data_IF_371790223977
#
_entry.id   IF_371790223977
#
_cell.length_a   1.000
_cell.length_b   1.000
_cell.length_c   1.000
_cell.angle_alpha   90.00
_cell.angle_beta   90.00
_cell.angle_gamma   90.00
#
_symmetry.space_group_name_H-M   'P 1'
#
loop_
_entity.id
_entity.type
_entity.pdbx_description
1 polymer ?
#
# COMPACT_ATOMS: atom_id res chain seq x y z
N UNK A 1 1.43 10.74 -1.30
CA UNK A 1 1.70 11.48 0.11
C UNK A 1 0.86 10.97 0.87
N UNK A 2 1.99 10.77 2.20
CA UNK A 2 1.35 9.50 2.98
C UNK A 2 -0.15 10.37 3.65
N UNK A 3 -1.03 9.17 3.56
CA UNK A 3 -2.54 9.46 4.39
C UNK A 3 -2.41 8.36 5.62
N UNK A 4 -3.20 8.94 6.52
CA UNK A 4 -3.57 8.23 7.58
C UNK A 4 -5.58 8.10 7.59
N UNK A 5 -6.13 6.89 7.74
CA UNK A 5 -7.48 6.61 8.22
C UNK A 5 -7.85 7.18 9.57
N UNK A 6 -8.12 8.29 9.13
CA UNK A 6 -9.13 9.31 9.88
C UNK A 6 -10.19 8.40 10.91
N UNK A 7 -9.90 8.08 12.60
CA UNK A 7 -10.58 7.68 13.06
C UNK A 7 -10.24 5.59 12.88
N UNK A 8 -9.21 5.08 12.67
CA UNK A 8 -8.56 4.01 12.65
C UNK A 8 -7.21 4.11 13.13
N UNK A 9 -7.17 3.82 14.50
CA UNK A 9 -5.85 3.92 14.97
C UNK A 9 -4.39 3.57 14.14
N UNK A 10 -4.43 2.69 13.23
CA UNK A 10 -3.44 1.95 12.84
C UNK A 10 -3.01 1.41 11.66
N UNK A 11 -3.61 2.76 10.56
CA UNK A 11 -3.58 2.40 8.69
C UNK A 11 -2.81 3.69 8.53
N UNK A 12 -1.48 3.64 8.02
CA UNK A 12 -0.60 4.29 7.14
C UNK A 12 -0.51 3.91 5.47
N UNK A 13 -0.40 4.94 4.71
CA UNK A 13 -0.69 4.55 3.38
C UNK A 13 0.29 5.74 2.46
N UNK A 14 0.77 5.51 1.59
CA UNK A 14 1.49 5.91 0.90
C UNK A 14 1.22 5.30 -0.51
N UNK A 15 0.53 5.71 -1.39
CA UNK A 15 0.07 5.76 -2.88
C UNK A 15 0.78 6.54 -3.89
N UNK A 16 1.01 5.85 -4.81
CA UNK A 16 1.35 6.18 -6.50
C UNK A 16 0.47 5.89 -7.63
N UNK A 17 -0.17 6.55 -7.98
CA UNK A 17 -1.57 5.87 -8.69
C UNK A 17 -2.30 6.89 -9.18
N UNK A 18 -3.36 5.85 -9.52
CA UNK A 18 -4.61 6.78 -9.92
C UNK A 18 -5.96 5.23 -9.58
N UNK A 19 -6.79 5.57 -8.74
CA UNK A 19 -7.91 4.64 -9.10
C UNK A 19 -8.93 5.22 -9.36
N UNK A 20 -9.60 4.43 -10.78
CA UNK A 20 -10.88 4.79 -11.55
C UNK A 20 -11.67 4.25 -11.40
N UNK A 21 -12.43 3.48 -9.84
CA UNK A 21 -13.57 3.08 -9.80
C UNK A 21 -13.72 3.55 -7.96
N UNK A 22 -12.94 4.90 -7.93
CA UNK A 22 -12.97 5.82 -6.62
C UNK A 22 -14.19 5.80 -6.19
N UNK A 23 -15.07 6.35 -6.88
CA UNK A 23 -16.32 6.64 -6.38
C UNK A 23 -17.65 5.74 -6.48
N UNK A 24 -17.37 4.38 -6.92
CA UNK A 24 -17.93 3.27 -7.02
C UNK A 24 -18.12 2.47 -5.51
N UNK A 25 -16.25 2.76 -5.13
CA UNK A 25 -15.85 1.86 -4.01
C UNK A 25 -16.18 3.11 -2.65
N UNK A 26 -15.80 4.51 -2.96
CA UNK A 26 -16.24 5.33 -2.00
C UNK A 26 -18.01 5.23 -0.96
N UNK A 27 -18.21 5.38 -2.31
CA UNK A 27 -20.14 5.13 -1.97
C UNK A 27 -20.47 3.82 -1.15
N UNK A 28 -19.75 2.83 -1.50
CA UNK A 28 -19.37 1.33 -0.83
C UNK A 28 -19.39 1.27 0.36
N UNK A 29 -18.37 2.13 1.10
CA UNK A 29 -17.98 2.65 2.51
C UNK A 29 -18.38 3.60 3.23
N UNK A 30 -19.17 4.53 2.08
CA UNK A 30 -20.38 5.31 3.08
C UNK A 30 -21.30 4.82 3.47
N UNK A 31 -21.37 4.10 2.72
CA UNK A 31 -23.13 3.12 3.26
C UNK A 31 -23.12 2.30 4.63
N UNK A 32 -21.48 1.72 4.84
CA UNK A 32 -21.10 0.82 5.65
C UNK A 32 -20.84 2.42 6.98
N UNK A 33 -20.54 3.58 6.91
CA UNK A 33 -20.62 4.23 7.91
C UNK A 33 -19.45 5.15 8.14
N UNK A 34 -18.37 5.31 6.95
CA UNK A 34 -17.40 5.81 6.87
C UNK A 34 -17.40 7.11 6.44
N UNK A 35 -16.91 7.97 6.77
CA UNK A 35 -16.76 9.37 6.66
C UNK A 35 -15.60 9.81 5.65
N UNK A 36 -15.43 10.49 4.58
CA UNK A 36 -14.27 11.04 4.06
C UNK A 36 -13.94 12.36 4.20
N UNK A 37 -13.36 12.90 4.14
CA UNK A 37 -12.78 14.47 4.47
C UNK A 37 -11.62 15.02 3.03
N UNK A 38 -11.59 13.95 2.40
CA UNK A 38 -10.81 14.51 1.01
C UNK A 38 -11.09 13.39 -0.05
N UNK A 39 -11.11 13.95 -1.42
CA UNK A 39 -10.93 13.20 -2.68
C UNK A 39 -9.94 12.67 -3.26
N UNK A 40 -9.01 12.39 -2.13
CA UNK A 40 -7.86 11.58 -2.38
C UNK A 40 -7.56 10.17 -2.78
N UNK A 41 -7.34 9.44 -3.46
CA UNK A 41 -6.88 8.01 -3.91
C UNK A 41 -6.46 7.01 -2.76
N UNK A 42 -5.72 7.85 -1.84
CA UNK A 42 -4.91 7.47 -0.81
C UNK A 42 -5.72 7.21 0.57
N UNK A 43 -6.83 8.57 0.59
CA UNK A 43 -7.43 8.28 1.83
C UNK A 43 -8.38 7.18 1.86
N UNK A 44 -9.12 7.09 0.06
CA UNK A 44 -9.62 5.30 -0.11
C UNK A 44 -8.86 4.29 -0.16
N UNK A 45 -7.96 4.05 0.11
CA UNK A 45 -6.78 2.83 -0.20
C UNK A 45 -6.81 2.39 1.43
N UNK A 46 -6.71 3.84 2.40
CA UNK A 46 -6.66 3.83 3.72
C UNK A 46 -7.66 3.48 4.42
N UNK A 47 -8.79 3.96 3.96
CA UNK A 47 -10.19 3.24 4.48
C UNK A 47 -11.09 1.67 4.22
N UNK A 48 -9.86 1.67 2.70
CA UNK A 48 -10.55 0.18 2.27
C UNK A 48 -10.29 -0.71 3.56
N UNK A 49 -9.05 -0.09 3.45
CA UNK A 49 -7.84 -1.29 4.25
C UNK A 49 -8.35 -1.23 5.74
N UNK A 50 -8.52 -0.08 6.61
CA UNK A 50 -8.88 -0.27 7.59
C UNK A 50 -10.00 -0.97 8.45
N UNK A 51 -11.47 -0.79 6.69
CA UNK A 51 -12.29 -1.65 6.78
C UNK A 51 -12.21 -3.13 7.16
N UNK A 52 -11.33 -3.70 6.20
CA UNK A 52 -10.63 -5.25 6.22
C UNK A 52 -10.39 -5.35 7.47
N UNK A 53 -9.24 -5.21 7.90
CA UNK A 53 -8.47 -4.67 9.48
C UNK A 53 -9.48 -5.28 10.80
N UNK A 54 -10.62 -4.05 10.59
CA UNK A 54 -11.78 -4.23 11.35
C UNK A 54 -12.66 -5.28 11.52
N UNK A 55 -12.86 -5.77 10.32
CA UNK A 55 -13.57 -7.29 10.21
C UNK A 55 -13.05 -8.49 10.55
N UNK A 56 -11.38 -8.30 11.23
CA UNK A 56 -10.70 -9.42 11.76
C UNK A 56 -9.65 -10.73 10.29
N UNK A 57 -9.94 -9.09 8.89
CA UNK A 57 -9.17 -10.24 7.97
C UNK A 57 -7.85 -9.74 8.17
N UNK A 58 -6.74 -10.46 7.60
CA UNK A 58 -5.70 -10.10 7.80
C UNK A 58 -4.42 -9.05 6.81
N UNK A 59 -3.65 -8.32 7.27
CA UNK A 59 -3.08 -7.62 6.33
C UNK A 59 -2.83 -8.05 4.93
N UNK A 60 -2.20 -9.49 4.67
CA UNK A 60 -1.77 -10.22 3.44
C UNK A 60 -3.33 -10.34 2.47
N UNK A 61 -4.41 -10.60 3.51
CA UNK A 61 -5.52 -11.33 2.65
C UNK A 61 -6.44 -9.63 2.46
N UNK A 62 -5.86 -8.62 2.94
CA UNK A 62 -6.89 -7.33 2.52
C UNK A 62 -6.11 -6.49 1.24
N UNK A 63 -4.63 -6.94 1.49
CA UNK A 63 -3.66 -6.36 0.13
C UNK A 63 -4.18 -7.59 -0.90
N UNK A 64 -4.68 -8.64 -0.61
CA UNK A 64 -4.38 -9.34 -2.02
C UNK A 64 -5.87 -9.20 -2.71
N UNK A 65 -6.87 -8.70 -1.87
CA UNK A 65 -7.80 -8.11 -2.28
C UNK A 65 -8.34 -7.10 -2.83
N UNK A 66 -7.43 -6.35 -2.64
CA UNK A 66 -7.30 -4.42 -2.97
C UNK A 66 -6.61 -4.69 -4.32
N UNK A 67 -6.04 -5.67 -4.52
CA UNK A 67 -5.75 -5.98 -6.42
C UNK A 67 -6.53 -6.22 -7.23
N UNK A 68 -7.82 -6.80 -6.77
CA UNK A 68 -9.24 -7.53 -6.92
C UNK A 68 -10.27 -6.34 -7.06
N UNK A 69 -10.33 -5.59 -5.93
CA UNK A 69 -11.75 -4.52 -5.69
C UNK A 69 -11.26 -3.11 -6.38
N UNK A 70 -9.91 -2.78 -6.73
CA UNK A 70 -9.50 -1.72 -7.00
C UNK A 70 -8.58 -1.22 -8.28
N UNK A 71 -10.10 -0.87 -9.12
CA UNK A 71 -9.55 -0.73 -10.84
C UNK A 71 -8.27 0.83 -10.98
N UNK A 72 -7.58 0.31 -11.78
CA UNK A 72 -6.25 1.66 -11.86
C UNK A 72 -5.29 0.79 -12.34
N UNK A 73 -4.57 1.94 -12.00
CA UNK A 73 -3.34 1.71 -12.07
C UNK A 73 -2.45 2.09 -10.59
N UNK A 74 -2.29 1.37 -10.13
CA UNK A 74 -1.51 2.00 -8.75
C UNK A 74 -0.61 1.31 -8.29
N UNK A 75 0.34 1.80 -7.22
CA UNK A 75 1.57 0.42 -6.25
C UNK A 75 1.15 1.63 -5.31
N UNK A 76 1.01 1.17 -3.86
CA UNK A 76 1.06 1.48 -2.35
C UNK A 76 1.71 0.54 -1.45
N UNK A 77 2.32 1.48 -0.60
CA UNK A 77 2.71 1.05 0.52
C UNK A 77 1.63 1.16 1.84
N UNK A 78 1.74 0.66 3.08
CA UNK A 78 0.89 0.64 4.27
C UNK A 78 1.84 -0.01 5.26
N UNK A 79 1.54 0.73 6.66
CA UNK A 79 2.01 0.18 7.78
C UNK A 79 0.86 0.30 8.60
N UNK A 80 0.48 -0.62 9.20
CA UNK A 80 -0.03 -0.60 10.90
C UNK A 80 0.86 -0.67 11.77
N UNK A 81 0.41 -1.50 12.97
CA UNK A 81 0.67 -1.16 14.03
C UNK A 81 2.62 -2.24 14.09
N UNK A 82 1.97 -3.13 14.01
CA UNK A 82 3.29 -4.33 13.62
C UNK A 82 3.64 -4.69 12.39
N UNK A 83 2.97 -4.17 11.40
CA UNK A 83 3.72 -5.05 9.85
C UNK A 83 3.53 -4.02 8.93
N UNK A 84 4.95 -4.43 7.90
CA UNK A 84 4.52 -3.26 6.59
C UNK A 84 4.04 -4.35 5.58
N UNK A 85 3.58 -3.32 4.62
CA UNK A 85 3.13 -4.57 2.93
C UNK A 85 3.39 -3.28 1.90
N UNK A 86 2.92 -3.34 0.92
CA UNK A 86 3.03 -3.22 -0.50
C UNK A 86 2.06 -4.12 -1.21
N UNK A 87 1.03 -3.12 -2.45
CA UNK A 87 0.73 -4.06 -3.11
C UNK A 87 0.94 -3.59 -4.79
N UNK A 88 0.48 -3.84 -5.34
CA UNK A 88 0.98 -3.12 -7.58
C UNK A 88 0.01 -4.02 -7.81
N UNK A 89 -0.74 -3.12 -8.76
CA UNK A 89 -1.69 -3.66 -9.48
C UNK A 89 -1.41 -4.47 -10.83
N UNK A 90 -2.20 -4.68 -11.68
CA UNK A 90 -1.69 -5.92 -12.71
C UNK A 90 -0.87 -5.27 -13.96
N UNK A 91 -1.76 -4.00 -13.98
CA UNK A 91 -1.10 -3.23 -15.25
C UNK A 91 0.47 -2.73 -15.04
N UNK A 92 0.34 -2.65 -13.70
CA UNK A 92 2.29 -2.25 -12.71
C UNK A 92 2.40 -1.28 -14.04
N UNK A 93 1.92 0.06 -14.07
CA UNK A 93 2.60 1.09 -14.89
C UNK A 93 2.94 2.24 -13.96
N UNK A 94 3.05 1.59 -12.73
CA UNK A 94 3.88 2.81 -11.87
C UNK A 94 4.93 2.06 -11.38
N UNK A 95 6.11 2.38 -11.37
CA UNK A 95 7.47 1.61 -11.00
C UNK A 95 7.44 1.49 -9.33
N UNK A 96 7.64 0.73 -9.08
CA UNK A 96 7.89 0.04 -7.36
C UNK A 96 9.67 -0.70 -7.60
N UNK A 97 10.12 -0.34 -7.31
CA UNK A 97 12.19 -1.01 -6.97
C UNK A 97 12.24 -1.22 -5.21
N UNK A 98 12.46 -2.83 -5.00
CA UNK A 98 12.41 -3.42 -3.68
C UNK A 98 13.84 -3.60 -3.80
N UNK A 99 14.52 -3.74 -2.61
CA UNK A 99 15.61 -4.07 -1.82
C UNK A 99 15.16 -4.97 -0.25
N UNK A 100 15.59 -5.62 -0.39
CA UNK A 100 15.19 -6.61 0.46
C UNK A 100 16.45 -7.63 1.33
N UNK A 101 17.06 -7.85 2.32
CA UNK A 101 18.29 -8.65 3.23
C UNK A 101 17.49 -9.29 4.16
N UNK A 102 18.36 -9.66 4.76
CA UNK A 102 18.23 -10.19 6.85
C UNK A 102 17.49 -9.31 7.65
N UNK A 103 17.89 -7.98 7.13
CA UNK A 103 17.72 -7.07 8.04
C UNK A 103 16.99 -5.81 8.00
N UNK A 104 16.84 -5.88 6.75
CA UNK A 104 16.03 -4.45 6.21
C UNK A 104 15.14 -4.85 4.86
N UNK A 105 13.62 -4.37 4.97
CA UNK A 105 13.26 -3.89 3.45
C UNK A 105 12.87 -2.85 2.92
N UNK A 106 13.28 -2.26 1.98
CA UNK A 106 13.23 -0.88 1.84
C UNK A 106 12.68 -0.57 -0.05
N UNK A 107 11.37 -0.02 0.31
CA UNK A 107 11.18 -0.01 -1.22
C UNK A 107 10.65 1.73 -1.77
N UNK A 108 10.98 2.16 -2.91
CA UNK A 108 11.14 3.43 -3.56
C UNK A 108 10.14 3.79 -4.53
N UNK A 109 10.06 4.31 -5.40
CA UNK A 109 9.61 4.23 -6.62
C UNK A 109 10.68 4.24 -8.06
N UNK A 110 11.92 4.52 -7.06
CA UNK A 110 12.68 4.64 -8.40
C UNK A 110 13.99 4.40 -7.58
N UNK A 111 15.16 3.39 -8.21
CA UNK A 111 16.29 3.27 -7.65
C UNK A 111 17.32 3.85 -7.04
N UNK A 112 17.41 4.92 -7.45
CA UNK A 112 18.45 6.04 -7.15
C UNK A 112 18.00 6.49 -5.52
N UNK A 113 16.82 6.35 -5.11
CA UNK A 113 16.34 6.99 -3.81
C UNK A 113 16.81 5.84 -2.78
N UNK A 114 17.03 4.05 -3.55
CA UNK A 114 17.66 3.52 -2.58
C UNK A 114 19.44 3.98 -2.67
N UNK A 115 19.56 3.76 -3.82
CA UNK A 115 21.09 3.95 -3.68
C UNK A 115 22.05 5.20 -2.47
N UNK A 116 20.65 6.13 -2.84
CA UNK A 116 21.33 7.41 -1.56
C UNK A 116 20.81 6.86 -0.04
N UNK A 117 20.51 5.79 0.39
CA UNK A 117 20.53 5.44 1.73
C UNK A 117 21.33 4.09 1.89
N UNK A 118 22.63 4.17 0.90
CA UNK A 118 23.50 3.09 0.54
C UNK A 118 24.66 3.13 -0.15
N UNK A 119 25.37 4.35 0.29
CA UNK A 119 26.30 5.21 -0.55
C UNK A 119 27.54 4.13 -0.57
N UNK A 120 28.00 3.73 -1.67
CA UNK A 120 29.31 2.95 -1.96
C UNK A 120 28.67 1.48 -1.67
N UNK A 121 27.59 1.44 -1.50
CA UNK A 121 27.12 -0.12 -1.82
C UNK A 121 26.11 -0.77 -3.11
N UNK A 122 26.59 -1.63 -3.56
CA UNK A 122 25.40 -2.38 -4.74
C UNK A 122 24.68 -2.49 -4.48
N UNK A 123 23.70 -2.26 -4.27
CA UNK A 123 21.74 -3.06 -3.70
C UNK A 123 21.85 -4.09 -4.77
N UNK A 124 21.64 -5.03 -4.23
CA UNK A 124 20.67 -5.87 -5.54
C UNK A 124 19.13 -5.68 -5.22
N UNK A 125 18.99 -4.55 -5.83
CA UNK A 125 17.41 -4.71 -5.78
C UNK A 125 16.39 -5.01 -7.22
N UNK A 126 15.14 -5.13 -6.99
CA UNK A 126 14.36 -5.68 -7.89
C UNK A 126 12.79 -5.10 -7.95
N UNK A 127 12.07 -5.14 -9.51
CA UNK A 127 10.98 -4.66 -9.31
C UNK A 127 10.11 -5.92 -8.86
N UNK A 128 9.25 -5.53 -7.87
CA UNK A 128 7.98 -6.51 -7.55
C UNK A 128 7.30 -6.55 -8.81
N UNK A 129 6.88 -8.01 -9.19
CA UNK A 129 5.98 -7.89 -10.92
C UNK A 129 4.83 -8.05 -10.56
N UNK A 130 3.61 -7.33 -11.78
CA UNK A 130 2.71 -6.76 -11.81
C UNK A 130 1.59 -8.08 -10.79
N UNK A 131 0.77 -7.48 -10.38
CA UNK A 131 -0.67 -8.29 -9.29
C UNK A 131 -0.10 -8.61 -8.06
N UNK A 132 1.33 -8.22 -7.56
CA UNK A 132 1.65 -9.29 -6.32
C UNK A 132 1.63 -7.72 -4.95
N UNK A 133 1.67 -8.68 -4.22
CA UNK A 133 1.69 -8.34 -2.55
C UNK A 133 2.75 -8.93 -1.70
N UNK A 134 3.39 -8.38 -0.37
CA UNK A 134 3.37 -9.15 0.42
C UNK A 134 3.86 -7.99 1.46
N UNK A 135 3.95 -8.73 2.72
CA UNK A 135 3.68 -8.32 3.96
C UNK A 135 5.45 -8.70 5.10
N UNK A 136 5.22 -7.74 6.09
CA UNK A 136 6.43 -8.16 6.65
C UNK A 136 6.07 -7.76 8.07
N UNK A 137 6.31 -8.72 8.94
CA UNK A 137 6.15 -8.20 10.79
C UNK A 137 7.47 -7.64 11.26
N UNK A 138 6.97 -7.28 12.10
CA UNK A 138 8.30 -6.31 13.35
C UNK A 138 8.32 -7.92 13.59
N UNK A 139 9.67 -8.53 13.69
CA UNK A 139 10.16 -9.28 14.68
C UNK A 139 10.02 -9.32 16.08
N UNK A 140 9.67 -9.38 17.29
CA UNK A 140 9.70 -8.92 18.80
C UNK A 140 10.93 -9.78 19.13
#
# INVERSE_FOLDING_TARGET
HPFWATGFADVAIVHNGQITNYWKMRRRLEQRGFEFTTDNDSELIAVYLADKLAQGVKLQDALSTSIDDLDGTFSFLVSTGDEIGYAKDRLAAKPMIMYEDDDLVAIASEEVSLNRLFPGKALNTREPAPGTYATWSRSI
#
